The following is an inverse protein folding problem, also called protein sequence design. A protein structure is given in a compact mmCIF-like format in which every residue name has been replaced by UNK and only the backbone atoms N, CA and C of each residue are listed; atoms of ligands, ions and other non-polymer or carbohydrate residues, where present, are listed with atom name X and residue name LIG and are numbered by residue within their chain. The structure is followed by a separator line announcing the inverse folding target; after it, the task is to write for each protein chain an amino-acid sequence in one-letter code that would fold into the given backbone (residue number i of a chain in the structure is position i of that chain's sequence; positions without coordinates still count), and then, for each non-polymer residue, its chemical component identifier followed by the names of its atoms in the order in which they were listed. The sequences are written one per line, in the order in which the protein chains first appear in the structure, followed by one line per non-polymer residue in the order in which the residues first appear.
data_IF_510703606894
#
_entry.id   IF_510703606894
#
_cell.length_a   1.000
_cell.length_b   1.000
_cell.length_c   1.000
_cell.angle_alpha   90.00
_cell.angle_beta   90.00
_cell.angle_gamma   90.00
#
_symmetry.space_group_name_H-M   'P 1'
#
loop_
_entity.id
_entity.type
_entity.pdbx_description
1 polymer ?
#
# COMPACT_ATOMS: atom_id res chain seq x y z
N UNK A 1 35.51 -62.24 -81.36
CA UNK A 1 36.17 -61.15 -80.49
C UNK A 1 35.01 -60.51 -79.50
N UNK A 2 34.83 -60.74 -78.37
CA UNK A 2 34.05 -60.29 -77.07
C UNK A 2 34.66 -58.93 -76.89
N UNK A 3 33.33 -57.92 -77.36
CA UNK A 3 33.44 -56.42 -76.28
C UNK A 3 32.72 -56.99 -75.06
N UNK A 4 33.39 -56.43 -73.55
CA UNK A 4 32.47 -56.07 -72.53
C UNK A 4 32.43 -54.65 -72.51
N UNK A 5 30.96 -54.59 -72.42
CA UNK A 5 30.36 -53.24 -72.11
C UNK A 5 30.80 -53.12 -70.57
N UNK A 6 31.05 -51.81 -69.87
CA UNK A 6 31.10 -51.19 -68.41
C UNK A 6 30.01 -50.70 -67.96
N UNK A 7 29.03 -51.24 -66.92
CA UNK A 7 27.66 -50.44 -66.66
C UNK A 7 28.58 -49.66 -65.65
N UNK A 8 28.39 -48.23 -65.62
CA UNK A 8 28.50 -47.55 -64.43
C UNK A 8 27.34 -47.11 -63.57
N UNK A 9 27.25 -47.28 -62.52
CA UNK A 9 26.13 -46.71 -61.53
C UNK A 9 26.19 -45.55 -61.13
N UNK A 10 25.40 -44.91 -61.66
CA UNK A 10 24.22 -43.62 -60.69
C UNK A 10 24.42 -43.62 -59.66
N UNK A 11 25.29 -42.67 -58.67
CA UNK A 11 25.09 -42.73 -57.28
C UNK A 11 24.30 -41.26 -57.05
N UNK A 12 22.94 -41.68 -57.03
CA UNK A 12 22.17 -40.37 -56.45
C UNK A 12 22.40 -39.45 -55.32
N UNK A 13 22.45 -38.55 -55.16
CA UNK A 13 22.89 -37.52 -54.09
C UNK A 13 21.70 -36.92 -53.61
N UNK A 14 21.45 -37.53 -52.44
CA UNK A 14 19.94 -37.34 -51.92
C UNK A 14 20.27 -35.73 -51.15
N UNK A 15 20.28 -34.88 -51.19
CA UNK A 15 20.40 -33.39 -50.63
C UNK A 15 19.53 -33.38 -49.39
N UNK A 16 19.43 -33.71 -48.54
CA UNK A 16 18.76 -33.43 -47.37
C UNK A 16 19.01 -32.07 -46.65
N UNK A 17 17.70 -30.98 -47.00
CA UNK A 17 17.54 -29.63 -46.57
C UNK A 17 16.66 -30.06 -45.36
N UNK A 18 18.04 -30.02 -44.48
CA UNK A 18 17.80 -29.46 -42.53
C UNK A 18 17.24 -28.09 -42.54
N UNK A 19 15.66 -28.48 -42.52
CA UNK A 19 15.19 -26.98 -42.42
C UNK A 19 15.54 -26.40 -40.77
N UNK A 20 16.62 -25.93 -40.36
CA UNK A 20 16.73 -25.57 -39.02
C UNK A 20 16.09 -24.22 -38.32
N UNK A 21 14.83 -25.09 -37.67
CA UNK A 21 13.81 -24.33 -37.36
C UNK A 21 14.53 -23.22 -36.42
N UNK A 22 14.64 -22.37 -36.72
CA UNK A 22 15.20 -21.03 -35.75
C UNK A 22 14.30 -21.13 -34.52
N UNK A 23 14.31 -21.53 -33.13
CA UNK A 23 13.88 -20.62 -32.15
C UNK A 23 14.16 -19.61 -32.26
N UNK A 24 13.01 -18.90 -32.29
CA UNK A 24 13.48 -17.96 -32.24
C UNK A 24 13.15 -17.54 -31.02
N UNK A 25 14.60 -17.53 -29.61
CA UNK A 25 14.45 -17.24 -28.73
C UNK A 25 14.21 -15.82 -27.94
N UNK A 26 12.25 -15.75 -27.61
CA UNK A 26 11.65 -14.77 -27.19
C UNK A 26 12.52 -13.52 -26.20
N UNK A 27 12.77 -12.52 -27.16
CA UNK A 27 13.45 -12.01 -26.55
C UNK A 27 13.12 -11.18 -25.33
N UNK A 28 13.75 -11.29 -24.06
CA UNK A 28 13.34 -10.71 -23.22
C UNK A 28 13.58 -9.65 -22.40
N UNK A 29 12.36 -8.63 -21.72
CA UNK A 29 12.92 -7.28 -21.56
C UNK A 29 12.47 -7.43 -19.64
N UNK A 30 13.47 -7.01 -19.26
CA UNK A 30 13.74 -6.10 -17.81
C UNK A 30 12.54 -5.21 -17.63
N UNK A 31 11.83 -5.37 -16.98
CA UNK A 31 11.26 -4.11 -16.00
C UNK A 31 11.53 -4.04 -14.64
N UNK A 32 12.50 -3.30 -14.17
CA UNK A 32 12.38 -3.09 -12.84
C UNK A 32 11.13 -2.18 -11.74
N UNK A 33 10.94 -2.98 -11.00
CA UNK A 33 9.94 -2.40 -10.08
C UNK A 33 10.67 -2.19 -8.79
N UNK A 34 10.59 -0.79 -8.40
CA UNK A 34 10.97 -0.27 -7.20
C UNK A 34 10.04 -0.51 -6.24
N UNK A 35 10.57 -0.73 -5.20
CA UNK A 35 10.12 -0.64 -3.49
C UNK A 35 10.64 -0.04 -3.08
N UNK A 36 9.98 1.34 -2.01
CA UNK A 36 10.30 2.41 -1.56
C UNK A 36 9.39 1.96 0.29
N UNK A 37 9.85 1.26 1.05
CA UNK A 37 9.31 1.01 2.29
C UNK A 37 9.80 1.32 3.51
N UNK A 38 9.47 1.19 4.85
CA UNK A 38 10.14 0.98 6.23
C UNK A 38 10.47 -0.61 5.94
N UNK A 39 11.91 -0.99 6.17
CA UNK A 39 12.28 -2.24 5.59
C UNK A 39 12.76 -2.48 7.02
N UNK A 40 13.12 -1.35 7.49
CA UNK A 40 13.28 -1.51 9.24
C UNK A 40 13.24 -0.46 10.29
N UNK A 41 13.19 -0.38 11.42
CA UNK A 41 12.69 0.35 12.43
C UNK A 41 11.06 -0.36 12.98
N UNK A 42 10.46 0.75 13.93
CA UNK A 42 9.29 0.24 14.40
C UNK A 42 8.23 0.17 13.38
N UNK A 43 8.12 0.51 11.72
CA UNK A 43 7.07 0.43 11.13
C UNK A 43 7.31 -1.00 10.05
N UNK A 44 8.56 -1.73 9.96
CA UNK A 44 9.23 -2.59 9.06
C UNK A 44 8.64 -3.71 9.20
N UNK A 45 6.98 -3.52 9.94
CA UNK A 45 6.10 -4.93 9.75
C UNK A 45 5.95 -4.45 8.23
N UNK A 46 5.34 -3.40 8.49
CA UNK A 46 4.77 -2.80 7.43
C UNK A 46 5.05 -2.77 6.46
N UNK A 47 6.36 -2.40 6.07
CA UNK A 47 6.99 -1.70 4.57
C UNK A 47 7.24 -3.28 4.24
N UNK A 48 7.71 -4.51 5.34
CA UNK A 48 7.42 -5.85 4.73
C UNK A 48 6.74 -6.56 3.91
N UNK A 49 5.57 -6.35 4.75
CA UNK A 49 3.90 -7.08 4.34
C UNK A 49 3.88 -6.20 2.76
N UNK A 50 3.54 -4.83 2.49
CA UNK A 50 3.77 -4.26 1.21
C UNK A 50 4.44 -5.07 0.39
N UNK A 51 6.27 -4.81 0.80
CA UNK A 51 7.07 -5.83 -0.45
C UNK A 51 6.69 -7.02 -0.55
N UNK A 52 6.02 -8.03 0.60
CA UNK A 52 5.76 -9.00 -0.26
C UNK A 52 4.48 -9.24 -1.05
N UNK A 53 3.53 -8.22 -1.32
CA UNK A 53 2.59 -7.69 -1.81
C UNK A 53 3.16 -7.89 -3.15
N UNK A 54 4.23 -6.81 -3.33
CA UNK A 54 4.83 -6.85 -4.32
C UNK A 54 5.24 -7.88 -5.27
N UNK A 55 6.25 -8.60 -4.33
CA UNK A 55 6.83 -9.29 -4.80
C UNK A 55 6.18 -10.78 -5.29
N UNK A 56 4.80 -10.97 -4.66
CA UNK A 56 3.75 -11.94 -5.12
C UNK A 56 2.75 -11.40 -6.33
N UNK A 57 3.28 -10.23 -6.83
CA UNK A 57 2.80 -10.18 -7.84
C UNK A 57 3.77 -9.65 -8.91
N UNK A 58 4.85 -9.66 -8.59
CA UNK A 58 5.88 -9.86 -9.68
C UNK A 58 5.75 -11.48 -9.99
N UNK A 59 5.89 -12.29 -9.17
CA UNK A 59 5.75 -13.74 -9.51
C UNK A 59 4.71 -13.93 -10.14
N UNK A 60 3.67 -13.41 -10.17
CA UNK A 60 2.38 -13.91 -10.85
C UNK A 60 2.54 -13.47 -12.26
N UNK A 61 2.91 -11.89 -12.48
CA UNK A 61 2.88 -11.61 -13.90
C UNK A 61 4.30 -12.29 -14.26
N UNK A 62 5.24 -12.43 -13.94
CA UNK A 62 6.37 -13.00 -14.75
C UNK A 62 6.00 -15.18 -15.19
N UNK A 63 4.73 -15.51 -14.27
CA UNK A 63 4.58 -16.68 -14.52
C UNK A 63 3.04 -16.50 -15.82
N UNK A 64 2.81 -15.24 -16.15
CA UNK A 64 1.91 -14.92 -17.09
C UNK A 64 2.66 -14.90 -18.51
N UNK A 65 3.87 -14.51 -17.96
CA UNK A 65 4.45 -14.45 -19.49
C UNK A 65 3.92 -13.19 -20.56
N UNK A 66 3.75 -12.34 -20.05
CA UNK A 66 2.51 -10.77 -20.70
C UNK A 66 4.08 -10.60 -21.53
N UNK A 67 3.64 -9.77 -22.73
CA UNK A 67 4.44 -9.61 -23.92
C UNK A 67 3.62 -7.89 -24.55
N UNK A 68 5.26 -7.19 -24.78
CA UNK A 68 4.93 -5.92 -25.02
C UNK A 68 5.51 -5.61 -26.24
N UNK A 69 5.20 -5.30 -27.60
CA UNK A 69 6.58 -5.35 -28.42
C UNK A 69 6.54 -6.51 -29.01
N UNK A 70 5.92 -7.60 -28.73
CA UNK A 70 6.70 -8.69 -29.18
C UNK A 70 7.62 -9.64 -28.62
N UNK A 71 8.15 -8.25 -27.75
CA UNK A 71 8.94 -9.23 -26.23
C UNK A 71 8.77 -9.41 -24.83
N UNK A 72 8.85 -10.49 -24.77
CA UNK A 72 8.30 -11.04 -22.83
C UNK A 72 8.68 -10.07 -22.08
N UNK A 73 8.08 -9.85 -21.20
CA UNK A 73 8.44 -8.72 -19.82
C UNK A 73 8.72 -9.74 -18.78
N UNK A 74 10.21 -9.60 -17.84
CA UNK A 74 10.23 -10.09 -16.39
C UNK A 74 10.09 -9.11 -16.18
N UNK A 75 9.55 -8.98 -14.80
CA UNK A 75 9.53 -8.69 -13.95
C UNK A 75 11.13 -8.78 -11.99
N UNK A 76 11.36 -7.49 -12.57
CA UNK A 76 12.25 -7.91 -11.11
C UNK A 76 12.10 -6.88 -9.98
N UNK A 77 12.38 -6.87 -8.73
CA UNK A 77 12.00 -6.30 -7.76
C UNK A 77 13.54 -5.86 -7.15
N UNK A 78 13.47 -4.47 -6.81
CA UNK A 78 14.84 -3.38 -6.24
C UNK A 78 13.84 -2.85 -5.32
N UNK A 79 14.29 -3.22 -3.96
CA UNK A 79 13.81 -2.97 -2.50
C UNK A 79 15.02 -1.71 -2.01
N UNK A 80 14.22 -0.78 -1.11
CA UNK A 80 15.11 0.24 -0.63
C UNK A 80 14.47 0.53 0.63
N UNK A 81 15.17 0.65 1.69
CA UNK A 81 14.98 1.23 3.14
C UNK A 81 14.36 2.69 2.88
N UNK A 82 13.49 3.22 3.43
CA UNK A 82 13.22 4.24 3.30
C UNK A 82 12.91 4.78 5.00
N UNK A 83 13.09 3.59 5.87
CA UNK A 83 13.51 3.79 7.33
C UNK A 83 11.69 4.86 8.11
N UNK A 84 10.83 4.86 7.24
CA UNK A 84 9.61 6.32 7.35
C UNK A 84 10.26 7.25 7.83
N UNK A 85 11.64 8.20 6.96
CA UNK A 85 12.32 9.14 7.41
C UNK A 85 12.63 9.88 6.51
N UNK A 86 11.76 11.22 6.24
CA UNK A 86 11.71 11.64 5.31
C UNK A 86 13.34 12.46 4.17
N UNK A 87 14.47 12.51 4.94
CA UNK A 87 15.57 12.70 4.38
C UNK A 87 15.71 11.20 3.67
N UNK A 88 16.16 10.23 4.20
CA UNK A 88 16.36 8.60 4.03
C UNK A 88 15.41 8.60 2.62
N UNK A 89 14.09 8.76 2.58
CA UNK A 89 13.45 8.41 1.68
C UNK A 89 13.93 9.29 0.21
N UNK A 90 13.87 10.65 0.62
CA UNK A 90 14.75 11.40 -0.53
C UNK A 90 15.74 10.65 -1.33
N UNK A 91 16.88 10.22 -0.45
CA UNK A 91 17.95 9.71 -1.00
C UNK A 91 17.53 8.71 -1.65
N UNK A 92 16.18 7.59 -1.29
CA UNK A 92 15.72 6.37 -1.95
C UNK A 92 15.25 6.64 -3.26
N UNK A 93 14.34 7.86 -3.07
CA UNK A 93 14.08 8.32 -4.53
C UNK A 93 15.23 8.82 -5.59
N UNK A 94 16.21 9.21 -5.26
CA UNK A 94 16.89 9.42 -6.11
C UNK A 94 18.12 7.98 -6.70
N UNK A 95 18.46 7.46 -5.51
CA UNK A 95 18.82 6.37 -6.06
C UNK A 95 18.17 5.27 -6.98
N UNK A 96 16.83 4.80 -7.11
CA UNK A 96 15.66 4.18 -7.91
C UNK A 96 15.66 5.01 -9.15
N UNK A 97 15.66 6.28 -9.02
CA UNK A 97 15.57 7.06 -10.65
C UNK A 97 16.86 6.73 -11.32
N UNK A 98 18.00 7.19 -10.75
CA UNK A 98 19.33 7.02 -10.74
C UNK A 98 19.45 5.74 -11.33
N UNK A 99 19.06 4.57 -11.04
CA UNK A 99 19.23 3.21 -11.11
C UNK A 99 18.06 2.87 -11.80
N UNK A 100 17.50 3.88 -12.50
CA UNK A 100 16.72 3.63 -13.99
C UNK A 100 15.33 2.78 -13.50
N UNK A 101 14.74 3.00 -12.35
CA UNK A 101 13.59 2.33 -11.73
C UNK A 101 12.47 3.27 -12.57
N UNK A 102 11.56 2.42 -13.17
CA UNK A 102 10.02 3.09 -14.06
C UNK A 102 8.94 3.24 -13.00
N UNK A 103 9.13 2.33 -11.99
CA UNK A 103 7.54 1.49 -11.42
C UNK A 103 8.23 1.89 -10.00
N UNK A 104 7.49 2.18 -8.89
CA UNK A 104 7.78 2.51 -7.97
C UNK A 104 6.69 1.80 -7.04
N UNK A 105 6.34 0.93 -6.04
CA UNK A 105 5.44 0.42 -5.27
C UNK A 105 5.86 1.64 -3.62
N UNK A 106 4.95 2.49 -3.17
CA UNK A 106 5.64 3.40 -2.22
C UNK A 106 5.95 4.40 -2.53
N UNK A 107 5.77 5.42 -1.88
CA UNK A 107 6.40 5.10 -0.27
C UNK A 107 5.38 4.90 0.34
N UNK A 108 5.54 4.09 1.96
CA UNK A 108 4.48 3.66 2.87
C UNK A 108 4.20 5.15 3.83
N UNK A 109 4.87 5.85 3.77
CA UNK A 109 4.55 7.11 4.95
C UNK A 109 4.69 8.45 4.53
N UNK A 110 3.63 9.28 4.36
CA UNK A 110 3.33 10.59 3.75
C UNK A 110 4.72 11.27 3.90
N UNK A 111 5.11 11.34 4.91
CA UNK A 111 6.20 12.26 5.04
C UNK A 111 7.06 11.91 4.28
N UNK A 112 7.87 10.66 3.75
CA UNK A 112 8.69 10.27 2.64
C UNK A 112 7.78 10.68 1.24
N UNK A 113 6.65 10.02 1.12
CA UNK A 113 5.88 10.23 0.21
C UNK A 113 5.74 11.55 -0.39
N UNK A 114 5.45 12.89 0.06
CA UNK A 114 5.55 14.10 -0.16
C UNK A 114 6.69 14.78 -0.86
N UNK A 115 8.24 14.87 -0.20
CA UNK A 115 9.05 15.10 -1.09
C UNK A 115 9.54 14.17 -1.84
N UNK A 116 9.53 12.63 -1.73
CA UNK A 116 10.15 11.69 -3.30
C UNK A 116 8.80 12.02 -4.51
N UNK A 117 7.60 12.55 -4.01
CA UNK A 117 7.05 12.15 -5.35
C UNK A 117 7.57 13.69 -6.73
N UNK A 118 7.89 14.62 -6.34
CA UNK A 118 8.82 15.58 -7.28
C UNK A 118 10.09 14.75 -8.08
N UNK A 119 10.95 14.05 -6.82
CA UNK A 119 12.46 13.19 -7.24
C UNK A 119 11.60 12.51 -8.91
N UNK A 120 10.55 11.52 -8.23
CA UNK A 120 9.74 10.28 -8.97
C UNK A 120 9.46 11.12 -10.45
N UNK A 121 8.86 12.38 -10.12
CA UNK A 121 7.88 13.13 -11.63
C UNK A 121 8.88 13.69 -12.39
N UNK A 122 10.10 14.08 -11.95
CA UNK A 122 11.27 14.73 -12.28
C UNK A 122 11.83 13.78 -13.11
N UNK A 123 12.37 12.60 -12.51
CA UNK A 123 12.93 11.34 -13.25
C UNK A 123 11.72 10.56 -14.23
N UNK A 124 10.31 10.63 -14.26
CA UNK A 124 9.79 10.34 -15.59
C UNK A 124 9.38 8.41 -14.53
N UNK A 125 9.36 8.57 -13.60
CA UNK A 125 9.10 7.41 -12.74
C UNK A 125 7.32 7.16 -11.93
N UNK A 126 6.90 6.15 -12.61
CA UNK A 126 5.75 5.82 -12.06
C UNK A 126 5.62 5.58 -10.38
N UNK A 127 4.36 6.22 -9.31
CA UNK A 127 4.64 6.06 -8.36
C UNK A 127 3.76 5.84 -7.91
N UNK A 128 3.52 4.41 -7.30
CA UNK A 128 1.86 3.99 -6.39
C UNK A 128 2.42 3.94 -4.94
N UNK A 129 1.49 4.51 -4.10
CA UNK A 129 1.46 4.97 -2.94
C UNK A 129 0.49 5.10 -1.83
N UNK A 130 0.45 4.55 -0.67
CA UNK A 130 -0.09 4.25 0.62
C UNK A 130 -0.81 5.87 1.26
N UNK A 131 0.14 6.54 0.97
CA UNK A 131 0.95 7.51 1.52
C UNK A 131 -0.82 8.43 1.53
N UNK A 132 -1.69 8.61 2.97
CA UNK A 132 -2.77 9.34 3.08
C UNK A 132 -2.92 10.75 2.83
N UNK A 133 -1.85 11.11 3.51
CA UNK A 133 -2.06 12.88 3.48
C UNK A 133 -2.38 13.16 2.18
N UNK A 134 -3.54 14.60 2.39
CA UNK A 134 -3.83 14.99 0.97
C UNK A 134 -3.21 15.62 0.81
N UNK A 135 -1.93 15.94 0.67
CA UNK A 135 -0.70 16.63 0.02
C UNK A 135 0.21 15.53 -0.69
N UNK A 136 0.13 14.76 -0.58
CA UNK A 136 0.77 13.32 -1.42
C UNK A 136 0.32 13.43 -3.12
N UNK A 137 -0.86 13.92 -2.83
CA UNK A 137 -1.05 14.51 -4.46
C UNK A 137 -1.57 16.06 -4.93
N UNK A 138 -1.44 16.86 -3.52
CA UNK A 138 -1.90 18.25 -4.32
C UNK A 138 -0.19 18.91 -5.39
N UNK A 139 0.75 18.27 -5.38
CA UNK A 139 1.61 18.19 -6.46
C UNK A 139 1.65 18.20 -7.76
N UNK A 140 -0.39 17.55 -8.46
CA UNK A 140 -0.28 17.28 -9.43
C UNK A 140 0.31 16.50 -10.21
N UNK A 141 1.14 15.74 -9.84
CA UNK A 141 2.20 14.91 -11.18
C UNK A 141 1.24 13.78 -11.16
N UNK A 142 0.98 13.80 -12.64
CA UNK A 142 0.25 12.61 -13.50
C UNK A 142 0.81 11.35 -13.20
N UNK A 143 2.09 11.59 -13.12
CA UNK A 143 2.89 9.64 -12.93
C UNK A 143 2.71 9.24 -11.31
N UNK A 144 1.59 9.82 -10.35
CA UNK A 144 1.52 9.67 -8.75
C UNK A 144 0.09 8.58 -8.87
N UNK A 145 -0.11 8.56 -8.01
CA UNK A 145 -1.31 7.19 -7.83
C UNK A 145 -1.68 6.97 -6.78
N UNK A 146 -2.47 7.08 -6.04
CA UNK A 146 -2.59 7.20 -4.29
C UNK A 146 -3.87 6.02 -4.57
N UNK A 147 -3.40 4.24 -4.18
CA UNK A 147 -3.83 3.06 -4.15
C UNK A 147 -4.98 2.99 -2.68
N UNK A 148 -4.99 3.56 -2.13
CA UNK A 148 -5.87 3.66 -0.62
C UNK A 148 -6.62 5.22 -0.60
N UNK A 149 -7.82 5.23 0.41
CA UNK A 149 -8.42 6.00 0.58
C UNK A 149 -7.27 7.05 1.45
N UNK A 150 -7.80 8.23 1.04
CA UNK A 150 -6.92 9.27 1.59
C UNK A 150 -7.26 9.61 3.00
N UNK A 151 -6.56 10.52 3.86
CA UNK A 151 -7.11 11.01 5.28
C UNK A 151 -8.18 11.76 5.24
N UNK A 152 -8.36 12.88 4.22
CA UNK A 152 -9.79 13.18 4.15
C UNK A 152 -11.15 12.18 4.69
N UNK A 153 -10.85 11.12 3.57
CA UNK A 153 -11.96 10.07 4.09
C UNK A 153 -11.91 9.22 5.26
N UNK A 154 -10.47 8.90 5.70
CA UNK A 154 -10.28 8.11 6.65
C UNK A 154 -10.72 8.86 8.10
N UNK A 155 -10.31 10.10 7.85
CA UNK A 155 -10.74 11.17 9.17
C UNK A 155 -11.86 11.44 9.44
N UNK A 156 -12.41 11.81 8.59
CA UNK A 156 -13.92 12.36 8.62
C UNK A 156 -14.80 10.80 8.56
N UNK A 157 -14.63 9.47 8.15
CA UNK A 157 -15.86 8.31 8.32
C UNK A 157 -15.17 8.07 10.10
N UNK A 158 -14.09 8.06 10.44
CA UNK A 158 -14.03 7.70 11.54
C UNK A 158 -14.63 8.92 12.68
N UNK A 159 -15.03 10.26 12.40
CA UNK A 159 -15.63 11.56 13.07
C UNK A 159 -16.85 10.94 12.89
N UNK A 160 -17.76 10.52 11.68
CA UNK A 160 -19.02 10.87 12.04
C UNK A 160 -19.40 8.84 12.51
N UNK A 161 -18.45 8.23 12.48
CA UNK A 161 -18.88 7.22 13.40
C UNK A 161 -18.83 7.29 14.81
N UNK A 162 -17.98 8.13 15.29
CA UNK A 162 -17.81 8.57 16.82
C UNK A 162 -18.52 9.31 17.24
N UNK A 163 -19.45 10.14 16.35
CA UNK A 163 -20.54 11.12 16.79
C UNK A 163 -21.96 9.94 16.83
N UNK A 164 -22.06 9.30 15.32
CA UNK A 164 -23.29 8.50 14.76
C UNK A 164 -23.23 7.19 15.72
N UNK A 165 -22.30 6.51 15.82
CA UNK A 165 -22.10 5.27 16.25
C UNK A 165 -22.28 5.31 17.51
N UNK A 166 -20.64 5.43 17.87
CA UNK A 166 -20.48 5.70 19.19
C UNK A 166 -21.24 6.56 20.44
N UNK A 167 -21.66 7.75 19.73
CA UNK A 167 -22.20 8.83 19.86
C UNK A 167 -21.38 9.27 21.27
N UNK A 168 -20.56 9.84 20.87
CA UNK A 168 -19.49 10.42 21.56
C UNK A 168 -19.72 11.72 21.52
N UNK A 169 -19.73 12.87 22.29
CA UNK A 169 -20.22 14.29 22.19
C UNK A 169 -18.66 14.84 22.79
N UNK A 170 -17.70 14.41 23.73
CA UNK A 170 -16.68 15.54 24.13
C UNK A 170 -15.31 14.51 23.25
N UNK A 171 -14.40 15.11 22.72
CA UNK A 171 -12.59 14.10 22.23
C UNK A 171 -11.64 14.94 22.15
N UNK A 172 -10.77 13.99 22.82
CA UNK A 172 -9.42 14.18 23.15
C UNK A 172 -8.78 13.90 21.57
N UNK A 173 -7.64 14.78 21.03
CA UNK A 173 -7.10 14.52 19.83
C UNK A 173 -5.33 14.93 20.09
N UNK A 174 -4.51 13.73 19.81
CA UNK A 174 -3.36 13.37 19.92
C UNK A 174 -2.64 13.43 18.52
N UNK A 175 -2.01 13.68 18.23
CA UNK A 175 -0.84 13.33 16.94
C UNK A 175 0.53 13.25 17.38
N UNK A 176 1.04 12.43 16.50
CA UNK A 176 2.41 12.04 16.57
C UNK A 176 3.47 13.14 15.73
N UNK A 177 3.11 14.28 15.59
CA UNK A 177 4.04 15.18 14.60
C UNK A 177 4.63 14.79 12.97
N UNK A 178 3.91 13.22 12.69
CA UNK A 178 4.37 13.31 11.53
C UNK A 178 3.49 13.83 10.47
N UNK A 179 3.91 14.22 9.30
CA UNK A 179 3.03 14.57 8.34
C UNK A 179 1.81 13.63 7.99
N UNK A 180 1.47 12.68 8.20
CA UNK A 180 0.49 11.43 8.42
C UNK A 180 -0.21 11.55 9.18
N UNK A 181 0.29 11.82 10.72
CA UNK A 181 -0.38 12.00 12.21
C UNK A 181 -1.06 13.26 11.84
N UNK A 182 -0.14 14.13 11.63
CA UNK A 182 -0.84 15.64 12.10
C UNK A 182 -1.95 15.38 10.90
N UNK A 183 -1.84 15.42 9.71
CA UNK A 183 -2.73 15.64 8.48
C UNK A 183 -4.52 14.50 8.88
N UNK A 184 -4.11 13.54 9.73
CA UNK A 184 -5.25 12.55 9.98
C UNK A 184 -5.83 13.03 11.08
N UNK A 185 -5.59 13.67 11.57
CA UNK A 185 -6.03 14.70 13.25
C UNK A 185 -6.63 15.52 13.19
N UNK A 186 -5.96 16.48 11.36
CA UNK A 186 -6.62 17.57 10.97
C UNK A 186 -7.63 17.40 10.22
N UNK A 187 -7.82 16.60 9.86
CA UNK A 187 -9.31 16.19 9.16
C UNK A 187 -9.91 15.56 9.53
N UNK A 188 -9.87 14.67 10.62
CA UNK A 188 -10.42 14.03 11.96
C UNK A 188 -11.15 15.61 12.56
N UNK A 189 -10.20 16.05 13.22
CA UNK A 189 -11.31 17.24 13.93
C UNK A 189 -11.73 18.31 12.92
N UNK A 190 -11.91 18.52 12.09
CA UNK A 190 -12.61 18.98 10.84
C UNK A 190 -14.29 19.04 10.85
N UNK A 191 -13.99 17.38 10.68
CA UNK A 191 -14.89 16.81 10.63
C UNK A 191 -16.16 16.50 11.60
N UNK A 192 -15.02 16.08 13.30
CA UNK A 192 -15.99 15.99 14.19
C UNK A 192 -16.34 17.62 14.96
N UNK A 193 -15.86 18.33 14.56
CA UNK A 193 -16.66 19.94 14.63
C UNK A 193 -17.79 20.31 13.56
N UNK A 194 -17.75 19.63 12.82
CA UNK A 194 -19.31 19.90 11.48
C UNK A 194 -20.07 18.50 12.18
N UNK A 195 -19.73 17.36 12.97
CA UNK A 195 -20.62 16.33 13.62
C UNK A 195 -21.22 17.02 15.07
N UNK A 196 -20.99 17.63 14.75
CA UNK A 196 -21.38 18.25 16.34
C UNK A 196 -20.00 18.16 17.95
N UNK A 197 -19.20 17.46 17.56
CA UNK A 197 -18.16 17.26 18.94
C UNK A 197 -17.62 18.57 19.32
N UNK A 198 -17.22 18.02 20.71
CA UNK A 198 -16.30 19.30 21.14
C UNK A 198 -15.24 18.65 21.21
N UNK A 199 -13.84 19.73 20.60
CA UNK A 199 -12.55 18.94 21.12
C UNK A 199 -12.12 19.74 22.71
N UNK A 200 -11.84 19.01 23.60
CA UNK A 200 -12.04 19.14 24.84
C UNK A 200 -10.68 19.38 24.95
N UNK A 201 -9.41 18.48 24.13
CA UNK A 201 -8.00 18.86 24.13
C UNK A 201 -7.25 18.20 22.80
N UNK A 202 -5.92 19.02 22.58
CA UNK A 202 -5.32 18.80 21.71
C UNK A 202 -3.89 18.39 22.17
N UNK A 203 -3.53 17.34 22.19
CA UNK A 203 -1.82 16.96 22.60
C UNK A 203 -1.05 16.55 21.32
N UNK A 204 0.36 16.23 21.79
CA UNK A 204 0.98 15.64 20.77
C UNK A 204 2.35 14.95 21.05
N UNK A 205 2.41 14.04 20.71
CA UNK A 205 4.10 12.85 20.99
C UNK A 205 4.70 13.13 19.93
N UNK A 206 5.72 11.92 19.84
CA UNK A 206 6.43 11.63 18.89
C UNK A 206 6.17 9.98 18.04
N UNK A 207 6.63 10.10 16.86
CA UNK A 207 6.85 8.55 16.22
C UNK A 207 8.02 7.70 17.00
N UNK A 208 8.55 8.39 17.81
CA UNK A 208 9.38 7.52 18.79
C UNK A 208 8.98 7.46 20.15
N UNK A 209 7.97 8.01 20.68
CA UNK A 209 7.60 7.81 22.16
C UNK A 209 6.85 6.25 22.35
N UNK A 210 7.18 6.04 23.69
CA UNK A 210 6.80 4.99 24.19
C UNK A 210 6.70 5.19 25.71
N UNK A 211 6.29 6.64 26.15
CA UNK A 211 5.78 6.70 27.32
C UNK A 211 4.61 7.98 26.82
N UNK A 212 3.40 7.93 27.20
CA UNK A 212 2.04 8.81 27.30
C UNK A 212 1.55 8.72 28.48
N UNK A 213 2.19 8.74 29.41
CA UNK A 213 1.54 8.95 30.78
C UNK A 213 0.97 10.70 31.27
N UNK A 214 2.36 11.27 30.85
CA UNK A 214 1.67 13.34 30.94
C UNK A 214 0.80 13.29 30.17
N UNK A 215 0.98 13.09 28.85
CA UNK A 215 -0.50 13.60 27.63
C UNK A 215 -1.57 12.54 27.96
N UNK A 216 -1.75 11.54 28.51
CA UNK A 216 -2.82 11.02 28.74
C UNK A 216 -3.95 11.63 30.11
N UNK A 217 -2.99 11.91 31.48
CA UNK A 217 -3.24 12.20 32.36
C UNK A 217 -3.63 13.55 32.31
N UNK A 218 -3.19 14.12 31.72
CA UNK A 218 -3.35 15.92 31.15
C UNK A 218 -5.06 15.47 30.33
N UNK A 219 -5.11 14.75 29.34
CA UNK A 219 -6.53 14.47 28.94
C UNK A 219 -7.62 13.46 29.61
N UNK A 220 -6.91 12.74 30.54
CA UNK A 220 -7.99 12.43 31.48
C UNK A 220 -8.39 13.04 32.42
N UNK A 221 -7.93 14.53 33.01
CA UNK A 221 -8.90 15.75 33.45
C UNK A 221 -10.06 16.40 32.53
N UNK A 222 -9.66 16.22 31.27
CA UNK A 222 -10.66 16.98 30.76
C UNK A 222 -11.87 16.48 30.31
N UNK A 223 -11.56 15.14 30.88
CA UNK A 223 -12.76 14.08 31.12
C UNK A 223 -13.17 13.66 29.20
N UNK A 224 -12.67 13.39 28.25
CA UNK A 224 -12.90 12.82 27.01
C UNK A 224 -13.97 12.00 27.06
N UNK A 225 -14.77 11.62 25.94
CA UNK A 225 -15.30 10.23 25.72
C UNK A 225 -14.70 9.58 24.62
N UNK A 226 -13.78 9.94 23.86
CA UNK A 226 -12.97 8.89 22.78
C UNK A 226 -11.76 10.28 22.68
N UNK A 227 -10.35 9.55 22.58
CA UNK A 227 -9.43 10.12 22.12
C UNK A 227 -9.10 9.93 20.43
N UNK A 228 -8.72 11.04 20.22
CA UNK A 228 -8.34 10.21 18.76
C UNK A 228 -6.66 10.43 19.03
N UNK A 229 -6.11 9.39 18.04
CA UNK A 229 -4.73 9.12 17.93
C UNK A 229 -4.21 9.12 16.35
N UNK A 230 -3.87 10.37 16.06
CA UNK A 230 -3.01 10.41 14.96
C UNK A 230 -1.66 9.83 14.70
N UNK A 231 -1.38 8.60 14.39
CA UNK A 231 -0.19 8.19 14.48
C UNK A 231 -0.47 6.78 13.95
N UNK A 232 1.00 5.96 14.39
CA UNK A 232 1.31 4.49 14.10
C UNK A 232 0.74 3.45 15.01
N UNK A 233 0.58 2.33 14.67
CA UNK A 233 0.95 0.99 15.56
C UNK A 233 1.48 0.77 16.50
N UNK A 234 2.94 1.20 16.06
CA UNK A 234 3.76 0.94 17.53
C UNK A 234 3.61 2.32 18.62
N UNK A 235 2.81 3.27 18.33
CA UNK A 235 2.89 4.27 19.46
C UNK A 235 1.27 3.75 20.16
N UNK A 236 -0.05 3.84 18.79
CA UNK A 236 -1.46 3.22 19.73
C UNK A 236 -1.23 2.21 20.30
N UNK A 237 -0.46 1.11 20.23
CA UNK A 237 -0.75 -0.03 21.26
C UNK A 237 -0.23 0.18 22.92
N UNK A 238 0.92 0.92 22.78
CA UNK A 238 1.27 1.30 24.43
C UNK A 238 0.38 2.61 24.77
N UNK A 239 0.05 3.24 24.06
CA UNK A 239 -0.96 4.10 24.20
C UNK A 239 -2.23 3.87 24.84
N UNK A 240 -2.86 2.81 24.32
CA UNK A 240 -4.61 1.52 24.97
C UNK A 240 -3.80 1.15 26.31
N UNK A 241 -2.54 0.53 26.20
CA UNK A 241 -2.11 0.26 27.71
C UNK A 241 -2.12 0.97 28.35
N UNK A 242 -1.58 2.00 28.25
CA UNK A 242 -1.47 3.62 29.40
C UNK A 242 -2.78 3.62 29.53
N UNK A 243 -3.48 4.00 28.84
CA UNK A 243 -4.60 4.55 29.24
C UNK A 243 -5.57 3.49 29.82
N UNK A 244 -5.93 2.37 29.87
CA UNK A 244 -6.41 1.15 30.75
C UNK A 244 -5.33 1.35 32.15
N UNK A 245 -4.08 1.74 32.27
CA UNK A 245 -3.74 1.38 33.68
C UNK A 245 -3.65 2.51 34.05
N UNK A 246 -3.76 3.82 33.49
CA UNK A 246 -4.36 5.46 34.07
C UNK A 246 -5.89 5.51 34.40
N UNK A 247 -6.86 3.91 33.74
CA UNK A 247 -7.98 4.80 34.01
C UNK A 247 -8.63 5.89 33.01
N UNK A 248 -7.73 6.04 32.25
CA UNK A 248 -8.25 7.36 31.21
C UNK A 248 -9.74 6.79 30.48
N UNK A 249 -10.74 7.44 30.85
CA UNK A 249 -12.01 6.88 30.17
C UNK A 249 -12.63 7.02 28.46
N UNK A 250 -13.37 6.39 28.13
CA UNK A 250 -13.62 6.60 26.67
C UNK A 250 -12.61 5.43 25.75
N UNK A 251 -12.52 6.10 24.45
CA UNK A 251 -12.42 4.77 23.31
C UNK A 251 -10.92 5.76 22.50
N UNK A 252 -9.99 4.94 22.93
CA UNK A 252 -8.99 5.00 21.65
C UNK A 252 -9.39 5.36 20.02
N UNK A 253 -9.37 6.09 19.22
CA UNK A 253 -10.25 6.23 17.71
C UNK A 253 -8.69 6.43 17.01
N UNK A 254 -8.37 5.89 15.70
CA UNK A 254 -7.38 6.10 14.38
C UNK A 254 -7.96 6.58 13.63
N UNK A 255 -6.39 6.23 12.82
CA UNK A 255 -6.68 6.13 11.29
C UNK A 255 -5.98 4.14 11.01
N UNK A 256 -6.14 4.27 9.67
CA UNK A 256 -5.76 2.47 9.26
C UNK A 256 -4.34 2.37 9.43
N UNK A 257 -3.52 2.43 9.72
CA UNK A 257 -2.46 2.34 10.73
C UNK A 257 -2.72 2.20 11.98
N UNK A 258 -3.54 1.76 12.85
CA UNK A 258 -3.91 1.69 13.75
C UNK A 258 -5.14 0.16 13.52
N UNK A 259 -5.35 -0.29 12.47
CA UNK A 259 -5.97 -1.10 12.28
C UNK A 259 -5.38 -2.30 12.16
N UNK A 260 -4.36 -2.30 11.92
CA UNK A 260 -3.36 -3.37 11.78
C UNK A 260 -3.09 -4.43 12.79
N UNK A 261 -2.93 -5.75 12.22
CA UNK A 261 -2.72 -6.86 13.40
C UNK A 261 -1.56 -6.44 14.27
N UNK A 262 -0.73 -5.99 14.10
CA UNK A 262 0.16 -4.97 14.85
C UNK A 262 -0.10 -4.46 16.19
N UNK A 263 -1.00 -3.95 16.18
CA UNK A 263 -1.61 -2.65 16.96
C UNK A 263 -2.53 -4.05 18.17
N UNK A 264 -2.53 -4.93 17.53
CA UNK A 264 -3.05 -6.23 18.65
C UNK A 264 -1.95 -6.28 19.18
N UNK A 265 -1.00 -7.51 18.24
CA UNK A 265 0.34 -7.71 19.07
C UNK A 265 0.49 -6.90 19.72
N UNK A 266 1.21 -6.13 19.85
CA UNK A 266 2.15 -5.06 20.56
C UNK A 266 0.94 -4.32 21.77
N UNK A 267 -0.45 -4.49 21.63
CA UNK A 267 -1.19 -3.96 22.57
C UNK A 267 -2.08 -5.08 23.80
N UNK A 268 -2.05 -6.42 23.26
CA UNK A 268 -2.55 -7.58 23.80
C UNK A 268 -4.02 -7.02 24.16
N UNK A 269 -4.67 -7.79 25.27
CA UNK A 269 -6.07 -7.70 25.53
C UNK A 269 -6.33 -6.01 25.68
N UNK A 270 -5.09 -5.15 26.24
CA UNK A 270 -6.25 -3.58 26.00
C UNK A 270 -6.41 -2.95 24.59
N UNK A 271 -6.46 -3.59 24.11
CA UNK A 271 -6.83 -2.88 22.49
C UNK A 271 -7.90 -3.56 22.66
N UNK A 272 -8.53 -4.51 23.31
CA UNK A 272 -9.83 -5.14 22.92
C UNK A 272 -10.90 -3.65 23.65
N UNK A 273 -12.09 -3.92 22.28
CA UNK A 273 -13.22 -3.27 22.58
C UNK A 273 -12.95 -1.40 23.00
N UNK A 274 -11.68 -1.71 23.63
CA UNK A 274 -11.03 0.32 23.20
C UNK A 274 -10.63 0.52 22.31
N UNK A 275 -9.88 0.09 21.09
CA UNK A 275 -9.56 0.67 20.28
C UNK A 275 -9.82 0.19 18.82
N UNK A 276 -10.71 1.57 18.24
CA UNK A 276 -11.60 1.87 17.34
C UNK A 276 -10.90 2.35 16.23
N UNK A 277 -11.00 1.84 14.90
CA UNK A 277 -9.84 2.62 13.89
C UNK A 277 -10.76 2.40 12.57
N UNK A 278 -10.18 3.23 11.62
CA UNK A 278 -11.43 3.56 10.05
C UNK A 278 -9.98 3.00 8.99
N UNK A 279 -10.17 2.20 8.34
CA UNK A 279 -9.07 1.69 7.16
C UNK A 279 -9.73 1.92 5.76
N UNK A 280 -8.87 2.38 4.77
CA UNK A 280 -9.31 2.12 3.15
C UNK A 280 -9.31 0.55 2.99
N UNK A 281 -10.58 0.41 2.16
CA UNK A 281 -10.38 -0.67 1.38
C UNK A 281 -11.35 -1.83 2.32
N UNK A 282 -11.57 -2.76 0.82
CA UNK A 282 -12.28 -3.85 1.32
C UNK A 282 -11.83 -5.10 2.78
N UNK A 283 -13.43 -5.55 3.00
CA UNK A 283 -12.89 -6.51 4.04
C UNK A 283 -12.43 -7.44 3.03
N UNK A 284 -11.58 -8.31 3.34
CA UNK A 284 -10.89 -8.93 2.53
C UNK A 284 -11.34 -10.78 2.80
N UNK A 285 -11.91 -10.78 3.92
CA UNK A 285 -12.52 -12.11 3.83
C UNK A 285 -14.23 -12.32 3.35
N UNK A 286 -14.30 -10.99 2.63
CA UNK A 286 -15.80 -10.83 2.16
C UNK A 286 -15.63 -10.37 0.82
N UNK A 287 -13.97 -10.20 0.14
CA UNK A 287 -13.55 -10.16 -1.37
C UNK A 287 -13.79 -11.64 -1.75
N UNK A 288 -14.33 -11.18 -3.20
CA UNK A 288 -14.09 -12.61 -4.19
C UNK A 288 -13.34 -13.34 -4.28
N UNK A 289 -12.06 -12.86 -4.27
CA UNK A 289 -10.92 -13.29 -4.52
C UNK A 289 -10.08 -13.32 -3.52
N UNK A 290 -10.66 -12.56 -2.17
CA UNK A 290 -9.69 -12.09 -0.92
C UNK A 290 -9.04 -13.54 -0.15
N UNK A 291 -9.76 -14.27 -0.08
CA UNK A 291 -9.70 -15.93 1.02
C UNK A 291 -8.31 -16.62 0.16
N UNK A 292 -8.77 -16.53 -1.41
CA UNK A 292 -7.57 -17.23 -2.14
C UNK A 292 -6.16 -16.31 -2.43
N UNK A 293 -6.08 -14.98 -1.76
CA UNK A 293 -5.04 -14.23 -2.09
C UNK A 293 -4.62 -14.74 -0.68
N UNK A 294 -5.24 -14.01 0.87
CA UNK A 294 -4.33 -14.81 1.71
C UNK A 294 -3.97 -15.96 1.70
N UNK A 295 -4.62 -17.17 1.70
CA UNK A 295 -4.08 -18.31 1.60
C UNK A 295 -2.85 -18.20 0.39
N UNK A 296 -2.44 -17.66 -0.40
CA UNK A 296 -1.94 -17.66 -0.82
C UNK A 296 -0.37 -16.99 -0.67
N UNK A 297 -0.71 -15.84 -0.14
CA UNK A 297 0.11 -14.79 0.57
C UNK A 297 0.95 -15.93 1.95
N UNK A 298 -0.48 -16.46 2.80
CA UNK A 298 0.41 -17.12 3.65
C UNK A 298 1.03 -18.34 3.87
N UNK A 299 0.76 -19.30 1.99
CA UNK A 299 1.73 -20.37 2.01
C UNK A 299 3.14 -19.78 1.02
N UNK A 300 3.38 -18.42 0.66
CA UNK A 300 4.30 -17.83 -0.35
C UNK A 300 5.40 -17.25 1.06
N UNK A 301 4.28 -16.59 1.79
CA UNK A 301 5.53 -16.15 3.09
C UNK A 301 5.46 -16.23 4.33
N UNK A 302 4.63 -17.19 5.11
CA UNK A 302 4.48 -18.28 6.34
C UNK A 302 3.94 -17.00 7.16
N UNK A 303 2.95 -15.91 6.19
CA UNK A 303 2.86 -14.87 7.39
C UNK A 303 1.55 -14.42 6.90
N UNK A 304 0.36 -13.67 7.65
CA UNK A 304 -0.56 -13.89 7.45
C UNK A 304 -0.56 -12.09 6.52
N UNK A 305 -1.04 -11.48 5.64
CA UNK A 305 -1.46 -10.09 4.80
C UNK A 305 -1.96 -9.31 6.00
N UNK A 306 -0.85 -8.32 6.35
CA UNK A 306 -1.29 -7.00 6.91
C UNK A 306 -2.32 -6.12 6.10
N UNK A 307 -2.51 -4.36 6.42
CA UNK A 307 -3.36 -3.39 5.49
C UNK A 307 -3.23 -3.43 4.28
N UNK A 308 -2.11 -3.60 3.79
CA UNK A 308 -1.74 -2.82 2.07
C UNK A 308 -1.36 -3.84 1.43
N UNK A 309 -0.62 -5.38 1.79
CA UNK A 309 -0.19 -5.71 0.79
C UNK A 309 -0.88 -6.21 -0.23
N UNK A 310 -2.22 -6.50 -0.22
CA UNK A 310 -3.66 -7.43 -1.33
C UNK A 310 -3.62 -5.54 -2.49
N UNK A 311 -3.56 -4.44 -1.91
CA UNK A 311 -3.29 -3.14 -2.68
C UNK A 311 -1.87 -2.78 -3.50
N UNK A 312 -1.14 -3.13 -2.97
CA UNK A 312 0.45 -2.79 -3.75
C UNK A 312 0.38 -4.19 -5.05
N UNK A 313 -0.22 -5.63 -4.26
CA UNK A 313 -0.36 -6.67 -5.26
C UNK A 313 -1.08 -6.48 -6.27
N UNK A 314 -2.86 -5.76 -6.60
CA UNK A 314 -3.62 -5.09 -7.21
C UNK A 314 -3.11 -4.46 -8.28
N UNK A 315 -2.28 -2.88 -7.30
CA UNK A 315 -2.16 -1.89 -8.17
C UNK A 315 -0.48 -2.78 -8.93
N UNK A 316 0.26 -3.65 -8.84
CA UNK A 316 0.88 -4.01 -9.89
C UNK A 316 0.82 -4.79 -11.02
N UNK A 317 -0.66 -5.80 -10.30
CA UNK A 317 -1.24 -6.50 -11.40
C UNK A 317 -1.94 -5.64 -12.75
N UNK A 318 -2.38 -4.58 -12.10
CA UNK A 318 -2.76 -3.59 -13.09
C UNK A 318 -2.12 -2.53 -14.09
N UNK A 319 -0.79 -2.33 -13.49
CA UNK A 319 0.56 -1.86 -14.29
C UNK A 319 0.73 -2.82 -15.20
N UNK A 320 0.97 -4.00 -14.88
CA UNK A 320 1.23 -5.05 -15.89
C UNK A 320 0.47 -5.21 -16.77
N UNK A 321 -1.32 -5.26 -16.60
CA UNK A 321 -2.49 -5.56 -17.27
C UNK A 321 -2.73 -4.32 -18.50
N UNK A 322 -1.59 -3.18 -18.01
CA UNK A 322 -1.70 -1.99 -18.73
C UNK A 322 -0.69 -1.73 -19.44
N UNK A 323 0.38 -1.81 -19.03
CA UNK A 323 1.49 -2.33 -20.12
C UNK A 323 1.04 -3.09 -21.36
N UNK A 324 -0.20 -4.25 -20.90
CA UNK A 324 -0.02 -4.74 -22.35
C UNK A 324 -1.20 -4.11 -22.99
N UNK A 325 -2.45 -3.66 -22.32
CA UNK A 325 -3.17 -3.06 -23.13
C UNK A 325 -2.43 -1.36 -23.90
N UNK A 326 -1.73 -0.93 -23.42
CA UNK A 326 -1.04 0.32 -23.85
C UNK A 326 0.51 -0.22 -25.32
N UNK A 327 0.07 -1.51 -24.80
CA UNK A 327 1.36 -2.25 -25.53
C UNK A 327 2.64 -1.21 -25.59
N UNK A 328 3.23 -1.00 -24.36
CA UNK A 328 4.35 -0.30 -24.16
C UNK A 328 4.72 -0.65 -22.54
N UNK A 329 6.18 -0.46 -22.65
CA UNK A 329 6.68 -0.13 -20.65
C UNK A 329 6.73 1.37 -20.54
N UNK A 330 6.67 2.07 -21.29
CA UNK A 330 6.59 3.28 -21.02
C UNK A 330 5.75 4.11 -20.02
N UNK A 331 6.11 5.10 -18.80
CA UNK A 331 5.61 5.10 -17.57
C UNK A 331 4.12 6.11 -18.11
N UNK A 332 4.55 7.31 -19.07
CA UNK A 332 3.39 7.92 -19.18
C UNK A 332 1.88 7.58 -20.09
N UNK A 333 2.45 6.21 -21.09
CA UNK A 333 1.60 5.82 -21.60
C UNK A 333 0.75 4.77 -20.97
N UNK A 334 1.64 4.04 -20.25
CA UNK A 334 0.75 3.04 -19.14
C UNK A 334 0.29 3.51 -18.02
N UNK A 335 0.83 5.01 -17.72
CA UNK A 335 -0.11 6.11 -16.70
C UNK A 335 -1.77 6.68 -17.38
N UNK A 336 -1.88 6.75 -19.00
CA UNK A 336 -2.83 7.11 -19.32
C UNK A 336 -3.73 5.60 -19.36
N UNK A 337 -3.59 4.44 -19.49
CA UNK A 337 -4.04 3.70 -19.49
C UNK A 337 -4.80 2.98 -17.65
N UNK A 338 -4.08 3.70 -16.82
CA UNK A 338 -4.37 3.47 -15.60
C UNK A 338 -6.13 4.85 -15.20
N UNK A 339 -5.29 5.91 -15.71
CA UNK A 339 -6.75 6.83 -15.72
C UNK A 339 -7.90 6.43 -16.45
N UNK A 340 -8.04 5.69 -17.60
CA UNK A 340 -9.04 5.12 -18.65
C UNK A 340 -9.76 3.90 -18.37
N UNK A 341 -9.08 3.41 -17.21
CA UNK A 341 -9.56 1.80 -17.37
C UNK A 341 -10.02 1.98 -15.58
N UNK A 342 -10.69 0.80 -15.05
CA UNK A 342 -11.40 0.46 -14.10
C UNK A 342 -11.09 -1.24 -13.38
N UNK A 343 -10.32 -1.41 -12.66
CA UNK A 343 -9.77 -2.64 -12.19
C UNK A 343 -10.07 -3.07 -11.10
N UNK A 344 -10.81 -4.28 -11.35
CA UNK A 344 -11.07 -5.26 -10.37
C UNK A 344 -9.87 -6.20 -9.55
N UNK A 345 -9.90 -6.04 -8.47
CA UNK A 345 -8.69 -6.36 -7.62
C UNK A 345 -8.97 -6.90 -6.58
N UNK A 346 -8.20 -7.37 -5.60
CA UNK A 346 -8.67 -8.14 -4.20
C UNK A 346 -8.93 -7.38 -3.31
N UNK A 347 -8.23 -6.05 -3.07
CA UNK A 347 -8.65 -4.93 -1.99
C UNK A 347 -9.85 -4.31 -2.06
N UNK A 348 -9.72 -3.70 -3.85
CA UNK A 348 -10.68 -2.68 -4.23
C UNK A 348 -10.79 -2.46 -5.17
N UNK A 349 -11.71 -1.53 -6.47
CA UNK A 349 -11.90 -1.81 -7.56
C UNK A 349 -11.14 -0.37 -7.58
N UNK A 350 -10.13 -0.17 -8.50
CA UNK A 350 -9.19 0.95 -8.74
C UNK A 350 -10.23 1.80 -9.83
N UNK A 351 -10.25 2.93 -9.58
CA UNK A 351 -10.42 4.20 -11.02
C UNK A 351 -9.74 5.01 -10.31
N UNK A 352 -9.24 6.42 -10.74
CA UNK A 352 -8.41 7.21 -10.66
C UNK A 352 -8.94 8.16 -11.18
N UNK A 353 -9.03 9.69 -10.29
CA UNK A 353 -9.50 10.97 -10.81
C UNK A 353 -7.74 11.65 -11.15
N UNK A 354 -8.63 12.89 -11.81
CA UNK A 354 -7.28 13.59 -12.27
C UNK A 354 -6.23 14.15 -11.94
N UNK A 355 -6.09 13.91 -10.32
CA UNK A 355 -5.01 13.68 -9.83
C UNK A 355 -4.34 12.78 -9.35
N UNK A 356 -4.83 11.49 -9.57
CA UNK A 356 -4.22 10.36 -9.29
C UNK A 356 -5.07 9.72 -7.98
N UNK A 357 -5.95 10.10 -7.27
CA UNK A 357 -6.62 9.68 -6.18
C UNK A 357 -7.68 8.37 -6.67
N UNK A 358 -7.99 7.57 -5.88
CA UNK A 358 -9.05 6.34 -5.77
C UNK A 358 -10.14 7.32 -6.23
N UNK A 359 -11.28 6.88 -7.29
CA UNK A 359 -12.46 7.81 -7.24
C UNK A 359 -13.52 7.18 -6.37
N UNK A 360 -13.65 5.63 -5.57
CA UNK A 360 -14.13 4.94 -5.02
C UNK A 360 -13.17 4.26 -4.00
N UNK A 361 -12.73 4.77 -2.64
CA UNK A 361 -12.32 4.14 -1.86
C UNK A 361 -13.16 3.29 -0.68
N UNK A 362 -13.83 2.22 -0.61
CA UNK A 362 -14.12 1.84 0.52
C UNK A 362 -13.73 2.33 1.80
N UNK A 363 -14.69 2.61 2.95
CA UNK A 363 -13.89 2.48 4.56
C UNK A 363 -14.55 1.41 5.22
N UNK A 364 -13.66 0.58 5.81
CA UNK A 364 -14.05 -0.29 6.80
C UNK A 364 -13.46 0.11 8.18
N UNK A 365 -14.97 0.46 9.44
CA UNK A 365 -14.39 0.55 10.49
C UNK A 365 -14.07 -0.54 11.12
N UNK A 366 -13.02 -0.68 11.98
CA UNK A 366 -12.62 -1.75 12.63
C UNK A 366 -12.59 -1.82 14.51
N UNK A 367 -12.66 -2.86 15.27
CA UNK A 367 -12.45 -3.03 16.52
C UNK A 367 -11.41 -4.06 16.89
N UNK A 368 -11.37 -4.22 18.23
CA UNK A 368 -10.01 -5.04 18.64
C UNK A 368 -11.16 -6.47 19.37
N UNK A 369 -10.87 -7.54 18.97
CA UNK A 369 -11.31 -8.75 20.19
C UNK A 369 -10.28 -9.99 19.74
N UNK A 370 -10.09 -10.35 21.46
CA UNK A 370 -8.97 -11.27 21.09
C UNK A 370 -7.78 -10.89 20.58
N UNK A 371 -7.08 -9.79 20.63
CA UNK A 371 -6.09 -8.74 20.22
C UNK A 371 -5.92 -8.87 18.30
N UNK A 372 -6.86 -9.18 17.74
CA UNK A 372 -7.18 -9.43 16.30
C UNK A 372 -8.45 -7.57 15.82
N UNK A 373 -7.64 -7.74 15.10
CA UNK A 373 -8.89 -6.33 14.14
C UNK A 373 -10.08 -7.37 13.82
N UNK A 374 -11.34 -6.70 14.42
CA UNK A 374 -12.61 -7.02 13.51
C UNK A 374 -13.35 -6.37 13.07
N UNK A 375 -13.89 -6.48 12.07
CA UNK A 375 -14.67 -5.40 11.13
C UNK A 375 -15.82 -5.56 11.57
N UNK A 376 -16.66 -4.42 11.99
CA UNK A 376 -17.69 -3.98 12.70
C UNK A 376 -19.12 -2.89 11.17
N UNK A 377 -17.99 -2.18 10.18
CA UNK A 377 -19.09 -1.24 9.16
C UNK A 377 -18.10 -1.11 8.19
N UNK A 378 -18.83 -1.01 7.16
CA UNK A 378 -18.25 -0.78 5.49
C UNK A 378 -19.35 0.66 5.17
N UNK A 379 -18.21 1.85 5.14
CA UNK A 379 -18.97 2.78 3.95
C UNK A 379 -18.55 2.95 3.04
#
# INVERSE_FOLDING_TARGET
MKSKAHMIPFLGLVAAIAVAGHAHAQQEQAVKIGHSGPLSGPNAFAGKDNENGVRLAIEELNAKKITVGGKALKFELVSEDDQCDAKTGVSVAQKLVDDGVKYVMGPYCSGVAIPASRIYADGGTMVSTVGTNPKVTQGGYKNLFRIIASDNQIGSSMAVYAAKVLKVSKVGVIDDRTAFGQGLAEEFSKEAKKQGLTIVGQEFTTDKAVDFTAILTNMKAKAPEAIFFGGYAPQAAPMARQMKQLAVPGKLLGGDTVCSPATGKLGGDAVNDLVFCAQGGSILEKAQSGPAFKAKFKKRFNADADAYAASYYDQLMFIGESMQKANSTDPDKVGAELYKTTYKGVAATYSYDDKGNMKQAPITVFTFKNAAPVPLASY
#
